data_IF_414184402748
#
_entry.id   IF_414184402748
#
_cell.length_a   1.000
_cell.length_b   1.000
_cell.length_c   1.000
_cell.angle_alpha   90.00
_cell.angle_beta   90.00
_cell.angle_gamma   90.00
#
_symmetry.space_group_name_H-M   'P 1'
#
loop_
_entity.id
_entity.type
_entity.pdbx_description
1 polymer ?
#
# COMPACT_ATOMS: atom_id res chain seq x y z
N UNK A 1 9.59 11.42 -2.51
CA UNK A 1 9.25 10.73 -3.31
C UNK A 1 9.51 10.03 -4.23
N UNK A 2 10.40 10.28 -4.74
CA UNK A 2 11.68 8.94 -5.21
C UNK A 2 12.99 8.97 -4.00
N UNK A 3 13.28 7.48 -4.25
CA UNK A 3 14.41 7.08 -3.41
C UNK A 3 14.98 5.90 -3.47
N UNK A 4 16.24 5.70 -3.12
CA UNK A 4 17.42 4.28 -3.85
C UNK A 4 15.95 3.23 -3.20
N UNK A 5 15.97 3.01 -2.04
CA UNK A 5 15.18 2.34 -1.06
C UNK A 5 13.76 2.39 -1.44
N UNK A 6 13.15 1.42 -2.16
CA UNK A 6 11.81 0.94 -2.62
C UNK A 6 10.90 1.10 -1.64
N UNK A 7 11.35 0.34 -0.32
CA UNK A 7 10.50 0.80 0.49
C UNK A 7 10.14 1.74 1.49
N UNK A 8 11.16 2.55 1.44
CA UNK A 8 11.05 4.04 1.87
C UNK A 8 9.99 4.77 1.15
N UNK A 9 9.84 4.31 -0.34
CA UNK A 9 9.27 5.48 -0.77
C UNK A 9 7.88 4.79 -0.87
N UNK A 10 7.59 3.85 -0.68
CA UNK A 10 6.61 3.36 -0.73
C UNK A 10 5.68 3.42 0.71
N UNK A 11 6.11 3.19 1.81
CA UNK A 11 5.99 4.09 3.00
C UNK A 11 5.47 5.29 3.23
N UNK A 12 6.47 6.30 2.04
CA UNK A 12 5.70 7.41 2.22
C UNK A 12 4.61 7.67 1.09
N UNK A 13 4.10 6.99 0.77
CA UNK A 13 2.78 7.00 0.03
C UNK A 13 1.73 6.22 1.07
N UNK A 14 2.06 5.15 1.67
CA UNK A 14 1.22 4.62 2.72
C UNK A 14 0.83 5.76 3.78
N UNK A 15 1.14 6.71 4.05
CA UNK A 15 1.79 7.31 5.65
C UNK A 15 0.52 8.46 4.71
N UNK A 16 0.82 9.14 3.47
CA UNK A 16 -0.50 9.92 2.29
C UNK A 16 -2.09 9.23 2.96
N UNK A 17 -1.99 7.77 2.37
CA UNK A 17 -2.88 6.96 2.78
C UNK A 17 -3.91 6.99 3.53
N UNK A 18 -2.57 7.40 5.29
CA UNK A 18 -3.05 7.09 6.59
C UNK A 18 -3.85 8.28 6.66
N UNK A 19 -3.28 9.45 6.57
CA UNK A 19 -3.82 10.64 6.84
C UNK A 19 -4.93 11.19 6.09
N UNK A 20 -5.47 10.28 4.74
CA UNK A 20 -6.23 10.71 3.74
C UNK A 20 -7.65 10.17 4.87
N UNK A 21 -7.57 8.48 5.05
CA UNK A 21 -8.39 7.73 5.52
C UNK A 21 -8.92 8.05 6.89
N UNK A 22 -7.42 8.70 7.90
CA UNK A 22 -8.22 9.35 8.83
C UNK A 22 -8.93 10.66 9.21
N UNK A 23 -8.72 11.38 8.06
CA UNK A 23 -9.52 12.30 7.47
C UNK A 23 -10.99 12.16 7.69
N UNK A 24 -11.33 10.85 7.03
CA UNK A 24 -12.65 9.85 6.73
C UNK A 24 -12.92 9.12 7.86
N UNK A 25 -12.32 9.35 8.99
CA UNK A 25 -12.85 8.47 9.93
C UNK A 25 -12.18 7.07 10.55
N UNK A 26 -11.35 6.56 9.16
CA UNK A 26 -10.89 5.44 9.28
C UNK A 26 -9.15 5.34 9.57
N UNK A 27 -9.30 4.75 10.60
CA UNK A 27 -7.62 4.10 11.37
C UNK A 27 -7.08 3.07 10.64
N UNK A 28 -6.60 4.28 9.29
CA UNK A 28 -5.33 3.13 8.49
C UNK A 28 -3.95 2.89 9.59
N UNK A 29 -3.39 1.79 9.05
CA UNK A 29 -2.01 1.06 9.70
C UNK A 29 -1.50 1.09 8.48
N UNK A 30 0.19 1.89 8.22
CA UNK A 30 0.94 1.28 7.03
C UNK A 30 1.92 0.20 7.49
N UNK A 31 1.58 -0.84 6.65
CA UNK A 31 2.58 -1.94 6.71
C UNK A 31 3.80 -2.00 6.26
N UNK A 32 4.69 -1.75 7.43
CA UNK A 32 6.07 -1.78 7.26
C UNK A 32 7.36 -3.09 7.15
N UNK A 33 6.83 -4.19 7.05
CA UNK A 33 7.46 -5.53 6.63
C UNK A 33 7.50 -6.03 5.71
N UNK A 34 8.30 -6.86 5.37
CA UNK A 34 8.31 -7.77 3.93
C UNK A 34 7.21 -8.28 3.33
N UNK A 35 7.23 -8.52 2.35
CA UNK A 35 5.62 -9.38 1.39
C UNK A 35 5.20 -10.31 2.42
N UNK A 36 3.99 -10.39 2.81
CA UNK A 36 2.93 -11.30 3.51
C UNK A 36 2.27 -11.95 2.46
N UNK A 37 1.97 -13.22 1.86
CA UNK A 37 1.45 -13.76 1.16
C UNK A 37 0.26 -14.88 1.91
N UNK A 38 -0.90 -14.68 0.99
CA UNK A 38 -1.75 -15.27 1.69
C UNK A 38 -2.56 -16.62 0.62
N UNK A 39 -3.50 -17.84 0.94
CA UNK A 39 -3.39 -18.78 0.07
C UNK A 39 -3.70 -18.14 -1.81
N UNK A 40 -4.22 -16.66 -1.80
CA UNK A 40 -4.50 -16.16 -2.72
C UNK A 40 -3.39 -15.67 -3.53
N UNK A 41 -2.53 -15.16 -3.20
CA UNK A 41 -1.56 -14.43 -3.84
C UNK A 41 -0.38 -14.77 -5.44
N UNK A 42 -1.20 -16.62 -5.86
CA UNK A 42 -0.54 -16.95 -6.38
C UNK A 42 -1.45 -16.72 -7.89
N UNK A 43 -2.77 -16.23 -7.41
CA UNK A 43 -4.10 -16.31 -8.40
C UNK A 43 -4.49 -15.00 -8.25
N UNK A 44 -4.51 -13.97 -7.30
CA UNK A 44 -4.75 -12.49 -7.45
C UNK A 44 -3.63 -12.01 -7.27
N UNK A 45 -2.82 -10.87 -7.98
CA UNK A 45 -1.68 -10.01 -8.18
C UNK A 45 -2.56 -8.47 -7.05
N UNK A 46 -1.74 -8.75 -5.82
CA UNK A 46 -2.36 -7.52 -4.40
C UNK A 46 -3.28 -8.54 -3.78
N UNK A 47 -3.29 -9.82 -3.43
CA UNK A 47 -4.13 -10.74 -2.33
C UNK A 47 -3.09 -10.85 -1.02
N UNK A 48 -1.82 -10.10 -1.10
CA UNK A 48 -0.89 -10.18 -0.45
C UNK A 48 -0.63 -8.84 0.81
N UNK A 49 0.39 -8.84 1.33
CA UNK A 49 0.21 -7.20 2.17
C UNK A 49 2.14 -6.79 1.96
N UNK A 50 2.27 -6.04 0.80
CA UNK A 50 3.55 -5.57 0.70
C UNK A 50 3.39 -3.78 1.79
N UNK A 51 5.27 -3.84 1.68
CA UNK A 51 5.80 -2.40 2.60
C UNK A 51 4.79 -1.24 1.90
N UNK A 52 4.72 -0.24 2.94
CA UNK A 52 3.53 0.76 2.52
C UNK A 52 2.31 0.64 2.19
N UNK A 53 1.80 -0.78 1.75
CA UNK A 53 0.18 -0.59 1.95
C UNK A 53 -0.33 -0.52 3.06
N UNK A 54 -1.74 -0.18 2.86
CA UNK A 54 -2.36 0.32 4.43
C UNK A 54 -3.38 -0.69 4.50
N UNK A 55 -3.27 -1.12 6.15
CA UNK A 55 -4.14 -2.26 6.58
C UNK A 55 -5.63 -1.31 7.54
N UNK A 56 -6.55 -2.01 7.55
CA UNK A 56 -7.49 -1.27 8.93
C UNK A 56 -8.17 -2.99 9.10
N UNK A 57 -8.09 -3.00 10.47
CA UNK A 57 -8.61 -4.01 11.12
C UNK A 57 -8.03 -5.49 10.36
N UNK A 58 -6.48 -5.93 10.11
CA UNK A 58 -6.20 -6.54 9.77
C UNK A 58 -6.39 -7.42 7.99
N UNK A 59 -7.12 -6.24 7.36
CA UNK A 59 -7.69 -6.03 6.44
C UNK A 59 -6.95 -5.47 5.57
N UNK A 60 -6.31 -5.38 4.10
CA UNK A 60 -5.68 -4.84 3.48
C UNK A 60 -6.80 -3.45 2.19
N UNK A 61 -6.57 -2.63 2.78
CA UNK A 61 -7.30 -1.41 2.31
C UNK A 61 -7.10 -0.60 0.73
N UNK A 62 -5.68 -0.63 1.30
CA UNK A 62 -4.88 0.34 -0.05
C UNK A 62 -3.52 -0.70 -0.28
N UNK A 63 -3.66 -0.70 -1.65
CA UNK A 63 -2.99 -1.49 -2.17
C UNK A 63 -1.67 -0.03 -3.33
N UNK A 64 -0.91 -0.43 -2.88
CA UNK A 64 0.51 0.73 -3.71
C UNK A 64 1.01 -0.35 -4.85
N UNK A 65 1.37 0.18 -6.21
CA UNK A 65 2.66 -0.29 -6.95
C UNK A 65 3.34 0.68 -7.26
N UNK A 66 4.36 0.61 -7.38
CA UNK A 66 6.16 1.68 -8.35
C UNK A 66 6.28 1.34 -9.62
N UNK A 67 6.29 2.15 -10.23
CA UNK A 67 7.24 2.31 -11.55
C UNK A 67 8.19 3.14 -11.06
N UNK A 68 9.65 2.48 -11.42
CA UNK A 68 10.88 3.42 -11.27
C UNK A 68 11.64 3.44 -12.36
N UNK A 69 12.56 4.26 -12.26
CA UNK A 69 14.00 4.53 -13.43
C UNK A 69 14.87 5.56 -12.00
N UNK A 70 15.55 5.53 -13.37
CA UNK A 70 17.22 6.44 -12.00
C UNK A 70 16.68 7.63 -11.26
N UNK A 71 15.74 8.42 -12.27
CA UNK A 71 15.48 9.78 -12.01
C UNK A 71 14.11 9.95 -11.30
N UNK A 72 13.04 8.98 -11.51
CA UNK A 72 11.71 9.59 -11.25
C UNK A 72 10.99 7.90 -10.95
N UNK A 73 9.94 8.16 -10.06
CA UNK A 73 8.82 7.23 -9.72
C UNK A 73 7.46 7.45 -9.54
N UNK A 74 6.57 6.19 -10.46
CA UNK A 74 5.61 6.61 -10.97
C UNK A 74 4.77 5.57 -9.75
N UNK A 75 3.47 6.15 -9.15
CA UNK A 75 3.07 5.20 -7.60
C UNK A 75 1.32 5.17 -8.14
N UNK A 76 1.34 3.84 -8.23
CA UNK A 76 -0.31 3.42 -8.39
C UNK A 76 -1.16 3.07 -7.03
N UNK A 77 -2.10 3.44 -6.85
CA UNK A 77 -2.79 3.16 -5.34
C UNK A 77 -4.61 2.76 -5.87
N UNK A 78 -4.66 1.80 -4.82
CA UNK A 78 -6.04 0.92 -5.66
C UNK A 78 -6.64 1.13 -3.39
N UNK A 79 -7.64 1.62 -3.47
CA UNK A 79 -8.66 1.68 -2.16
C UNK A 79 -9.92 0.96 -2.30
N UNK A 80 -9.83 0.12 -1.35
CA UNK A 80 -10.69 -0.73 -1.39
C UNK A 80 -11.79 -0.13 -1.03
N UNK A 81 -13.72 -0.08 -2.14
CA UNK A 81 -14.49 0.70 -1.49
C UNK A 81 -15.25 -0.72 -1.10
N UNK A 82 -16.61 0.00 -0.36
CA UNK A 82 -17.59 -1.29 -0.28
C UNK A 82 -18.06 -1.22 -1.34
N UNK A 83 -18.17 -2.87 -1.29
CA UNK A 83 -19.04 -3.52 -2.94
C UNK A 83 -20.42 -2.70 -2.71
N UNK A 84 -21.02 -2.14 -4.06
CA UNK A 84 -22.17 -2.03 -3.93
C UNK A 84 -23.07 -2.86 -5.06
#
# INVERSE_FOLDING_TARGET
>A
LWHDDVGRAMVWVGQLWQVALAGMGVAGEVHRGGLETTAWSRRVCFAGAGTGEVMHAGAKVVGVSQRRTRGWARFQSMCHLRWR
#
